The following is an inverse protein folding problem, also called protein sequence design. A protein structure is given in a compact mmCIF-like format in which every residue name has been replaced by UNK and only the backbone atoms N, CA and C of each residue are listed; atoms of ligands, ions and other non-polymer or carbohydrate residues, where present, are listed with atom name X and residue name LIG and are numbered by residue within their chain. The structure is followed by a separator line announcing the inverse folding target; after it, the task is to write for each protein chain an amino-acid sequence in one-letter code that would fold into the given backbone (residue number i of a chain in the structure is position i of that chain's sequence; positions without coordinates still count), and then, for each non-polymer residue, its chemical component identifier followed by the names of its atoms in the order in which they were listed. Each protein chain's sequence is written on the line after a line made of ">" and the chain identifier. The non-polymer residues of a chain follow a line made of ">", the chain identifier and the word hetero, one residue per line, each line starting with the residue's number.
data_IF_359587683798
#
_entry.id   IF_359587683798
#
_cell.length_a   1.000
_cell.length_b   1.000
_cell.length_c   1.000
_cell.angle_alpha   90.00
_cell.angle_beta   90.00
_cell.angle_gamma   90.00
#
_symmetry.space_group_name_H-M   'P 1'
#
loop_
_entity.id
_entity.type
_entity.pdbx_description
1 polymer ?
#
# COMPACT_ATOMS: atom_id res chain seq x y z
N UNK A 1 -11.25 16.63 21.09
CA UNK A 1 -9.69 16.01 20.73
C UNK A 1 -9.45 14.56 21.57
N UNK A 2 -9.00 13.36 20.89
CA UNK A 2 -9.11 12.28 21.06
C UNK A 2 -7.91 11.42 22.18
N UNK A 3 -7.10 12.35 23.04
CA UNK A 3 -6.76 11.78 23.61
C UNK A 3 -4.88 10.97 23.35
N UNK A 4 -4.57 10.55 24.65
CA UNK A 4 -3.95 9.33 24.35
C UNK A 4 -4.52 8.10 24.22
N UNK A 5 -5.20 7.60 24.89
CA UNK A 5 -5.82 6.11 24.65
C UNK A 5 -6.48 6.41 22.79
N UNK A 6 -7.28 7.46 22.37
CA UNK A 6 -7.72 7.24 20.91
C UNK A 6 -6.28 7.44 19.81
N UNK A 7 -5.65 8.00 20.34
CA UNK A 7 -4.14 7.99 19.23
C UNK A 7 -3.67 6.58 19.07
N UNK A 8 -3.28 6.20 20.01
CA UNK A 8 -3.08 4.97 20.56
C UNK A 8 -3.75 2.96 19.83
N UNK A 9 -5.41 3.89 19.79
CA UNK A 9 -6.23 3.21 19.10
C UNK A 9 -6.35 3.28 17.46
N UNK A 10 -5.76 4.35 16.66
CA UNK A 10 -5.72 4.75 15.36
C UNK A 10 -4.91 4.35 15.08
N UNK A 11 -3.43 4.52 15.69
CA UNK A 11 -2.01 3.85 15.59
C UNK A 11 -2.38 2.20 14.94
N UNK A 12 -3.04 1.49 16.01
CA UNK A 12 -3.48 0.23 16.02
C UNK A 12 -4.04 0.01 14.83
N UNK A 13 -4.97 0.92 14.41
CA UNK A 13 -6.03 0.42 13.12
C UNK A 13 -5.33 0.74 12.02
N UNK A 14 -4.78 1.70 11.88
CA UNK A 14 -3.51 2.00 10.68
C UNK A 14 -1.98 0.73 10.64
N UNK A 15 -2.05 0.35 11.46
CA UNK A 15 -0.99 -0.84 11.43
C UNK A 15 -1.52 -1.98 11.12
N UNK A 16 -3.01 -2.42 11.85
CA UNK A 16 -3.62 -3.47 11.41
C UNK A 16 -3.88 -3.57 10.31
N UNK A 17 -4.58 -2.83 9.59
CA UNK A 17 -5.16 -2.44 8.01
C UNK A 17 -4.19 -2.56 6.92
N UNK A 18 -2.54 -1.73 7.55
CA UNK A 18 -1.79 -1.77 6.38
C UNK A 18 -0.93 -3.37 6.09
N UNK A 19 -0.94 -4.54 7.68
CA UNK A 19 -0.80 -5.80 7.75
C UNK A 19 -1.97 -6.57 6.63
N UNK A 20 -2.54 -6.05 7.12
CA UNK A 20 -3.80 -6.84 6.34
C UNK A 20 -3.75 -6.81 4.70
N UNK A 21 -3.36 -5.36 4.06
CA UNK A 21 -3.15 -5.41 2.92
C UNK A 21 -1.61 -5.83 2.17
N UNK A 22 -0.51 -5.80 3.14
CA UNK A 22 0.42 -6.10 2.88
C UNK A 22 0.58 -7.69 2.29
N UNK A 23 -0.64 -8.64 3.69
CA UNK A 23 -0.86 -9.77 3.47
C UNK A 23 -1.49 -10.60 2.32
N UNK A 24 -2.47 -9.61 1.94
CA UNK A 24 -2.85 -9.67 0.99
C UNK A 24 -2.86 -9.32 -0.92
N UNK A 25 -1.51 -8.52 -0.89
CA UNK A 25 -0.62 -8.13 -2.19
C UNK A 25 0.60 -8.83 -2.15
N UNK A 26 0.97 -9.56 -1.51
CA UNK A 26 1.88 -10.63 -1.37
C UNK A 26 1.83 -11.86 -1.77
N UNK A 27 0.22 -12.10 -1.75
CA UNK A 27 -0.16 -13.49 -2.59
C UNK A 27 -0.30 -12.73 -4.13
N UNK A 28 0.18 -11.74 -4.59
CA UNK A 28 0.45 -11.70 -6.25
C UNK A 28 1.61 -12.01 -6.38
N UNK A 29 1.66 -12.95 -7.75
CA UNK A 29 3.26 -13.41 -7.89
C UNK A 29 3.43 -12.13 -8.29
N UNK A 30 3.41 -11.20 -9.14
CA UNK A 30 3.67 -10.37 -9.99
C UNK A 30 3.97 -8.91 -8.61
N UNK A 31 3.54 -9.21 -7.79
CA UNK A 31 4.05 -8.01 -6.68
C UNK A 31 5.36 -8.73 -5.94
N UNK A 32 6.16 -7.63 -5.74
CA UNK A 32 7.13 -8.19 -4.40
C UNK A 32 6.92 -7.29 -3.16
N UNK A 33 7.37 -7.51 -1.64
CA UNK A 33 7.67 -6.97 -1.48
C UNK A 33 8.87 -6.66 -0.73
N UNK A 34 8.98 -5.40 -0.90
CA UNK A 34 10.97 -4.89 -0.79
C UNK A 34 11.30 -4.89 0.44
N UNK A 35 11.03 -4.54 1.44
CA UNK A 35 11.64 -4.85 3.04
C UNK A 35 10.11 -6.23 3.97
N UNK A 36 11.07 -6.73 4.92
CA UNK A 36 10.56 -7.75 5.05
C UNK A 36 10.38 -7.75 7.19
N UNK A 37 11.37 -6.18 7.36
CA UNK A 37 11.37 -6.20 8.61
C UNK A 37 9.63 -5.64 9.38
N UNK A 38 9.72 -5.28 10.93
CA UNK A 38 8.73 -5.05 11.54
C UNK A 38 8.13 -3.25 10.87
N UNK A 39 7.03 -3.08 9.99
CA UNK A 39 6.63 -1.70 9.79
C UNK A 39 5.21 -1.05 10.31
N UNK A 40 5.18 -0.04 10.46
CA UNK A 40 4.41 0.73 11.15
C UNK A 40 2.83 0.42 10.19
N UNK A 41 2.27 1.61 9.66
CA UNK A 41 1.25 1.52 7.94
C UNK A 41 1.80 2.40 7.05
N UNK A 42 3.36 1.85 6.54
CA UNK A 42 3.66 2.01 5.40
C UNK A 42 4.59 0.83 5.18
N UNK A 43 4.49 0.54 3.54
CA UNK A 43 5.05 -0.57 3.21
C UNK A 43 5.72 -0.25 1.90
N UNK A 44 6.73 -0.94 1.45
CA UNK A 44 7.10 -0.51 -0.22
C UNK A 44 6.52 -2.58 -0.58
N UNK A 45 6.02 -2.15 -2.18
CA UNK A 45 5.94 -3.27 -2.94
C UNK A 45 6.88 -3.05 -4.79
N UNK A 46 6.52 -4.10 -4.99
CA UNK A 46 7.66 -3.73 -6.03
C UNK A 46 7.17 -4.30 -7.31
N UNK A 47 6.94 -3.58 -8.55
CA UNK A 47 6.40 -4.43 -10.05
C UNK A 47 7.36 -4.61 -10.38
N UNK A 48 7.00 -5.21 -11.53
CA UNK A 48 7.65 -5.53 -12.61
C UNK A 48 7.89 -4.39 -13.96
N UNK A 49 6.49 -4.07 -13.92
CA UNK A 49 6.32 -2.54 -15.28
C UNK A 49 6.10 -1.40 -14.10
N UNK A 50 6.40 -0.26 -14.91
CA UNK A 50 6.73 1.26 -14.59
C UNK A 50 5.30 1.73 -13.83
N UNK A 51 5.89 2.08 -12.28
CA UNK A 51 5.05 2.83 -10.93
C UNK A 51 4.20 4.04 -11.54
N UNK A 52 4.24 4.54 -12.07
CA UNK A 52 4.07 5.13 -13.52
C UNK A 52 2.27 4.66 -13.95
N UNK A 53 2.66 3.79 -14.17
CA UNK A 53 1.98 3.08 -15.58
C UNK A 53 0.83 2.34 -14.71
N UNK A 54 1.03 1.75 -13.20
CA UNK A 54 0.36 1.19 -12.55
C UNK A 54 -0.38 2.27 -11.83
N UNK A 55 -0.01 3.53 -11.15
CA UNK A 55 -0.76 4.48 -10.95
C UNK A 55 -2.19 5.26 -11.73
N UNK A 56 -1.66 5.52 -13.44
CA UNK A 56 -2.44 5.69 -14.24
C UNK A 56 -3.56 4.83 -13.64
N UNK A 57 -3.59 3.65 -14.22
CA UNK A 57 -4.51 2.67 -13.84
C UNK A 57 -5.30 2.25 -13.37
N UNK A 58 -4.93 3.03 -11.64
CA UNK A 58 -5.39 2.52 -10.82
C UNK A 58 -6.03 4.22 -10.07
N UNK A 59 -5.84 5.16 -10.74
CA UNK A 59 -6.39 6.44 -10.73
C UNK A 59 -7.89 6.04 -11.72
N UNK A 60 -7.87 5.34 -12.81
CA UNK A 60 -9.11 5.06 -13.80
C UNK A 60 -10.10 4.41 -13.06
N UNK A 61 -9.69 3.50 -11.85
CA UNK A 61 -10.66 2.98 -11.13
C UNK A 61 -11.06 4.16 -9.71
N UNK A 62 -10.29 5.16 -9.77
CA UNK A 62 -10.75 6.41 -8.41
C UNK A 62 -9.60 5.74 -7.40
N UNK A 63 -8.49 5.20 -7.68
CA UNK A 63 -7.84 4.74 -6.56
C UNK A 63 -6.20 5.00 -6.19
N UNK A 64 -6.24 6.15 -5.62
CA UNK A 64 -4.46 6.93 -4.99
C UNK A 64 -3.57 5.40 -4.87
N UNK A 65 -3.09 5.41 -5.89
CA UNK A 65 -2.29 3.83 -5.48
C UNK A 65 -1.16 3.88 -4.24
N UNK A 66 -0.56 5.29 -4.41
CA UNK A 66 0.55 5.21 -3.39
C UNK A 66 1.19 6.47 -3.59
N UNK A 67 2.94 6.04 -3.35
CA UNK A 67 4.32 7.02 -3.70
C UNK A 67 5.12 6.47 -4.41
N UNK A 68 5.31 6.97 -5.67
CA UNK A 68 6.34 6.67 -6.47
C UNK A 68 7.66 6.82 -5.99
N UNK A 69 8.81 5.47 -5.76
CA UNK A 69 9.76 6.23 -5.54
C UNK A 69 11.00 5.74 -6.38
N UNK A 70 10.64 5.42 -7.74
CA UNK A 70 11.65 4.90 -8.47
C UNK A 70 12.38 6.28 -9.04
N UNK A 71 11.30 7.81 -8.56
CA UNK A 71 12.45 8.88 -8.69
C UNK A 71 13.65 9.13 -8.09
N UNK A 72 12.98 8.87 -6.36
CA UNK A 72 13.82 9.44 -5.21
C UNK A 72 15.01 8.52 -5.00
N UNK A 73 14.44 7.32 -5.20
CA UNK A 73 15.44 5.72 -4.94
C UNK A 73 15.40 5.00 -5.74
N UNK A 74 15.77 5.34 -7.16
CA UNK A 74 16.29 4.75 -8.24
C UNK A 74 16.48 3.60 -8.28
N UNK A 75 17.10 2.97 -6.59
CA UNK A 75 17.74 1.91 -7.01
C UNK A 75 17.04 0.42 -6.51
N UNK A 76 15.29 0.59 -6.20
CA UNK A 76 14.41 0.22 -5.62
C UNK A 76 13.57 -0.05 -7.18
N UNK A 77 13.90 0.02 -7.81
CA UNK A 77 13.31 0.32 -9.31
C UNK A 77 12.04 0.80 -9.08
N UNK A 78 10.81 -0.46 -9.51
CA UNK A 78 9.18 0.45 -9.56
C UNK A 78 9.07 -0.06 -8.68
N UNK A 79 9.28 0.90 -7.19
CA UNK A 79 9.41 0.67 -6.33
C UNK A 79 8.01 1.59 -6.03
N UNK A 80 6.78 1.25 -5.19
CA UNK A 80 5.68 1.84 -4.92
C UNK A 80 5.22 1.98 -3.27
N UNK A 81 5.66 3.10 -2.48
CA UNK A 81 5.15 3.62 -1.27
C UNK A 81 3.92 3.55 -1.17
N UNK A 82 3.28 2.55 -0.35
CA UNK A 82 1.79 2.40 0.37
C UNK A 82 1.86 3.07 1.61
N UNK A 83 0.59 3.61 2.01
CA UNK A 83 0.21 4.15 3.02
C UNK A 83 -1.15 3.82 3.42
N UNK A 84 -1.26 3.60 4.57
CA UNK A 84 -2.60 2.58 4.97
C UNK A 84 -3.12 3.39 6.09
N UNK A 85 -4.56 4.18 6.44
CA UNK A 85 -4.78 4.92 7.51
C UNK A 85 -6.16 4.07 8.07
N UNK A 86 -6.73 4.91 9.31
CA UNK A 86 -7.92 4.31 9.96
C UNK A 86 -9.50 4.65 8.94
N UNK A 87 -9.21 5.16 8.17
CA UNK A 87 -10.68 5.67 7.27
C UNK A 87 -10.64 4.73 6.28
N UNK A 88 -9.50 3.38 6.02
CA UNK A 88 -9.78 2.62 4.98
C UNK A 88 -10.56 1.51 5.67
N UNK A 89 -11.57 0.77 4.86
CA UNK A 89 -12.48 0.05 5.41
C UNK A 89 -11.77 -1.30 4.55
N UNK A 90 -12.05 -2.99 5.07
CA UNK A 90 -11.77 -3.91 4.63
C UNK A 90 -11.99 -4.18 3.11
N UNK A 91 -13.19 -3.54 2.55
CA UNK A 91 -13.84 -3.44 1.33
C UNK A 91 -12.95 -2.22 0.53
N UNK A 92 -12.24 -1.58 0.59
CA UNK A 92 -11.33 -0.58 0.17
C UNK A 92 -9.74 -1.46 -0.14
N UNK A 93 -9.43 -2.04 0.68
CA UNK A 93 -8.88 -2.98 0.91
C UNK A 93 -8.73 -4.14 -0.37
N UNK A 94 -10.18 -4.94 -0.19
CA UNK A 94 -9.94 -5.46 -1.40
C UNK A 94 -10.29 -5.02 -2.61
N UNK A 95 -10.79 -3.67 -3.17
CA UNK A 95 -11.07 -3.27 -4.33
C UNK A 95 -9.77 -2.64 -5.06
N UNK A 96 -8.73 -2.22 -3.96
CA UNK A 96 -7.02 -1.79 -4.00
C UNK A 96 -6.62 -3.13 -4.64
N UNK A 97 -6.60 -4.48 -4.05
CA UNK A 97 -5.95 -5.86 -4.07
C UNK A 97 -6.70 -6.43 -5.64
N UNK A 98 -7.81 -6.32 -5.60
CA UNK A 98 -8.71 -6.28 -6.92
C UNK A 98 -8.19 -5.84 -8.08
N UNK A 99 -8.17 -4.57 -8.14
CA UNK A 99 -7.73 -3.49 -8.99
C UNK A 99 -6.44 -3.83 -9.36
N UNK A 100 -5.46 -4.06 -8.80
CA UNK A 100 -3.92 -4.13 -8.91
C UNK A 100 -3.23 -5.66 -9.86
N UNK A 101 -4.64 -6.65 -9.11
CA UNK A 101 -4.69 -7.69 -9.98
C UNK A 101 -5.14 -8.02 -11.31
N UNK A 102 -5.44 -6.94 -11.57
CA UNK A 102 -6.05 -6.50 -13.24
C UNK A 102 -5.25 -5.58 -14.34
N UNK A 103 -3.70 -5.36 -13.55
CA UNK A 103 -2.86 -4.68 -13.94
C UNK A 103 -2.03 -5.09 -15.01
#
# INVERSE_FOLDING_TARGET
>A
MLGPKGLQQIARACHHKAKMLKEKLEKIKEIEIVFHQPFFHEFVIRFKKPVKEILEKLLEHNIQGGYDLSTDYPELGNALLICVTETKSEKDLDNYVNAIKKL
#
